data_IF_194716780067
#
_entry.id   IF_194716780067
#
_cell.length_a   1.000
_cell.length_b   1.000
_cell.length_c   1.000
_cell.angle_alpha   90.00
_cell.angle_beta   90.00
_cell.angle_gamma   90.00
#
_symmetry.space_group_name_H-M   'P 1'
#
loop_
_entity.id
_entity.type
_entity.pdbx_description
1 polymer ?
#
# COMPACT_ATOMS: atom_id res chain seq x y z
N UNK A 1 21.76 -30.89 -1.16
CA UNK A 1 20.39 -30.40 -0.35
C UNK A 1 20.74 -29.17 0.21
N UNK A 2 19.74 -28.26 -0.73
CA UNK A 2 19.21 -26.98 -0.33
C UNK A 2 18.28 -27.16 0.80
N UNK A 3 18.18 -27.24 2.08
CA UNK A 3 17.36 -27.24 2.82
C UNK A 3 15.83 -26.33 2.52
N UNK A 4 15.22 -27.75 3.17
CA UNK A 4 13.41 -26.67 2.48
C UNK A 4 13.31 -25.50 3.42
N UNK A 5 14.01 -25.40 4.12
CA UNK A 5 13.92 -23.62 5.02
C UNK A 5 14.33 -22.68 4.18
N UNK A 6 15.77 -23.45 3.89
CA UNK A 6 16.16 -22.01 2.71
C UNK A 6 15.16 -21.38 1.71
N UNK A 7 14.70 -22.46 1.02
CA UNK A 7 13.48 -21.99 -0.19
C UNK A 7 12.28 -21.23 0.18
N UNK A 8 11.57 -21.50 1.47
CA UNK A 8 11.02 -20.72 2.02
C UNK A 8 10.98 -19.23 2.28
N UNK A 9 12.27 -19.37 2.63
CA UNK A 9 12.89 -17.94 3.46
C UNK A 9 13.40 -17.16 2.00
N UNK A 10 13.52 -17.35 1.05
CA UNK A 10 13.78 -17.00 -0.36
C UNK A 10 12.11 -17.12 -1.23
N UNK A 11 11.83 -17.31 -1.22
CA UNK A 11 10.08 -17.11 -1.39
C UNK A 11 9.55 -16.08 -0.24
N UNK A 12 9.59 -15.50 0.65
CA UNK A 12 9.04 -14.78 1.85
C UNK A 12 10.34 -13.55 1.49
N UNK A 13 11.34 -13.07 1.08
CA UNK A 13 11.95 -12.35 0.60
C UNK A 13 11.58 -11.86 -0.67
N UNK A 14 11.47 -12.93 -1.47
CA UNK A 14 11.13 -12.78 -2.96
C UNK A 14 9.31 -11.84 -3.27
N UNK A 15 8.69 -12.36 -1.97
CA UNK A 15 7.24 -11.43 -1.79
C UNK A 15 7.66 -9.81 -1.62
N UNK A 16 8.73 -9.78 -0.31
CA UNK A 16 9.15 -8.54 0.26
C UNK A 16 9.82 -7.40 -1.05
N UNK A 17 10.80 -8.45 -1.71
CA UNK A 17 11.25 -7.62 -3.04
C UNK A 17 10.31 -6.85 -4.08
N UNK A 18 9.27 -7.70 -4.12
CA UNK A 18 8.19 -7.52 -5.39
C UNK A 18 7.14 -6.86 -5.17
N UNK A 19 6.84 -6.54 -3.71
CA UNK A 19 5.35 -5.87 -2.99
C UNK A 19 6.10 -4.84 -2.69
N UNK A 20 7.78 -4.21 -1.97
CA UNK A 20 7.93 -3.13 -1.26
C UNK A 20 8.82 -2.71 -1.80
N UNK A 21 9.25 -1.63 -1.52
CA UNK A 21 10.89 -0.85 -1.72
C UNK A 21 11.70 -1.02 -0.81
N UNK A 22 11.24 -2.36 0.06
CA UNK A 22 12.57 -2.42 0.93
C UNK A 22 13.75 -3.26 0.22
N UNK A 23 14.88 -2.61 0.43
CA UNK A 23 16.17 -3.19 0.04
C UNK A 23 16.75 -3.98 0.72
N UNK A 24 16.27 -5.41 0.29
CA UNK A 24 17.05 -6.53 0.41
C UNK A 24 17.71 -7.02 -0.74
N UNK A 25 18.96 -8.07 -0.55
CA UNK A 25 20.31 -8.09 -1.04
C UNK A 25 19.42 -9.02 -2.26
N UNK A 26 19.79 -8.78 -3.63
CA UNK A 26 18.83 -9.37 -4.99
C UNK A 26 19.71 -11.04 -4.69
N UNK A 27 20.96 -11.32 -4.18
CA UNK A 27 20.98 -13.15 -4.01
C UNK A 27 20.18 -13.77 -3.39
N UNK A 28 19.21 -13.11 -2.08
CA UNK A 28 17.60 -13.96 -1.70
C UNK A 28 16.93 -14.25 -3.03
N UNK A 29 17.02 -13.18 -3.83
CA UNK A 29 15.87 -13.61 -4.93
C UNK A 29 16.38 -14.81 -5.74
N UNK A 30 15.23 -15.61 -6.11
CA UNK A 30 15.35 -16.73 -7.17
C UNK A 30 14.75 -16.65 -8.33
N UNK A 31 15.48 -16.86 -9.70
CA UNK A 31 13.91 -16.30 -10.47
C UNK A 31 13.14 -17.51 -11.16
N UNK A 32 13.56 -18.65 -10.11
CA UNK A 32 12.64 -19.78 -9.99
C UNK A 32 11.70 -19.74 -8.86
N UNK A 33 11.02 -18.75 -8.44
CA UNK A 33 10.12 -18.16 -7.11
C UNK A 33 8.47 -18.13 -7.55
N UNK A 34 8.53 -18.91 -8.59
CA UNK A 34 7.14 -18.79 -9.19
C UNK A 34 5.91 -18.94 -8.26
N UNK A 35 6.07 -18.95 -6.60
CA UNK A 35 5.18 -18.89 -5.71
C UNK A 35 5.42 -18.19 -4.63
N UNK A 36 5.97 -16.60 -4.86
CA UNK A 36 6.13 -15.59 -3.78
C UNK A 36 4.50 -15.52 -3.13
N UNK A 37 3.43 -15.53 -4.06
CA UNK A 37 2.76 -14.91 -3.71
C UNK A 37 1.43 -15.26 -2.60
N UNK A 38 2.19 -16.64 -2.55
CA UNK A 38 1.32 -17.44 -0.90
C UNK A 38 1.55 -16.53 0.14
N UNK A 39 2.95 -15.41 -0.15
CA UNK A 39 3.49 -14.91 1.32
C UNK A 39 3.19 -12.87 1.42
N UNK A 40 1.99 -12.86 0.13
CA UNK A 40 1.43 -11.23 -0.20
C UNK A 40 0.99 -10.76 1.19
N UNK A 41 0.33 -11.86 1.98
CA UNK A 41 -0.52 -11.61 2.90
C UNK A 41 0.70 -11.10 4.38
N UNK A 42 1.95 -12.09 4.24
CA UNK A 42 2.98 -11.21 5.68
C UNK A 42 3.38 -9.59 4.91
N UNK A 43 3.53 -8.84 3.33
CA UNK A 43 3.79 -8.13 3.20
C UNK A 43 3.14 -7.12 3.94
N UNK A 44 1.53 -7.30 3.69
CA UNK A 44 0.42 -6.78 4.06
C UNK A 44 0.24 -5.86 5.54
N UNK A 45 0.66 -7.31 6.55
CA UNK A 45 1.00 -7.24 7.55
C UNK A 45 2.13 -6.00 8.19
N UNK A 46 3.28 -5.70 7.57
CA UNK A 46 4.54 -5.69 7.80
C UNK A 46 3.83 -3.99 7.08
N UNK A 47 3.19 -3.64 6.38
CA UNK A 47 2.71 -2.17 5.89
C UNK A 47 1.43 -1.85 6.39
N UNK A 48 0.91 -2.53 6.76
CA UNK A 48 -0.16 -1.97 7.75
C UNK A 48 0.31 -2.00 9.48
N UNK A 49 1.20 -2.81 9.74
CA UNK A 49 1.96 -2.47 10.59
C UNK A 49 2.80 -0.85 10.90
N UNK A 50 3.80 -1.14 9.83
CA UNK A 50 4.66 0.46 9.84
C UNK A 50 3.31 1.70 9.61
N UNK A 51 2.29 1.19 8.76
CA UNK A 51 1.29 2.88 8.55
C UNK A 51 0.54 2.81 10.20
N UNK A 52 0.03 1.81 11.21
CA UNK A 52 -0.26 2.36 12.40
C UNK A 52 1.07 2.69 13.39
N UNK A 53 2.01 2.33 13.13
CA UNK A 53 3.02 2.92 13.77
C UNK A 53 3.52 4.74 13.67
N UNK A 54 3.23 4.44 12.54
CA UNK A 54 3.20 6.29 11.75
C UNK A 54 2.53 6.64 12.69
N UNK A 55 1.24 6.38 12.56
CA UNK A 55 -0.08 6.90 13.25
C UNK A 55 -0.30 7.03 14.76
N UNK A 56 0.75 5.84 14.81
CA UNK A 56 0.50 6.13 16.57
C UNK A 56 2.25 7.47 17.24
N UNK A 57 3.04 7.10 16.29
CA UNK A 57 3.95 8.33 16.33
C UNK A 57 3.51 9.77 16.25
N UNK A 58 2.23 9.55 15.50
CA UNK A 58 2.24 11.08 15.09
C UNK A 58 0.99 11.36 16.73
N UNK A 59 -0.09 10.70 17.03
CA UNK A 59 -0.35 10.68 18.05
C UNK A 59 -0.09 11.07 18.85
N UNK A 60 1.24 10.73 19.18
CA UNK A 60 2.16 11.29 20.81
C UNK A 60 2.71 12.04 20.22
N UNK A 61 3.37 12.73 18.84
CA UNK A 61 3.44 13.83 18.97
C UNK A 61 3.01 15.66 19.01
N UNK A 62 1.61 14.88 18.58
CA UNK A 62 0.11 15.69 18.25
C UNK A 62 -0.25 16.08 19.35
N UNK A 63 -0.20 14.98 20.13
CA UNK A 63 -1.00 15.34 21.83
C UNK A 63 -1.16 16.15 22.39
N UNK A 64 -1.99 16.97 22.99
CA UNK A 64 -2.32 17.67 24.13
C UNK A 64 -1.57 17.23 25.73
N UNK A 65 -1.18 18.42 26.67
CA UNK A 65 -0.60 17.66 27.95
C UNK A 65 -2.03 16.55 28.81
N UNK A 66 -3.34 16.61 28.16
CA UNK A 66 -4.50 15.78 28.22
C UNK A 66 -4.54 14.49 27.94
N UNK A 67 -3.43 14.37 26.60
CA UNK A 67 -3.47 12.79 25.97
C UNK A 67 -4.67 12.74 24.80
N UNK A 68 -5.27 14.39 24.58
CA UNK A 68 -6.39 14.35 23.72
C UNK A 68 -5.97 14.69 22.48
N UNK A 69 -6.08 14.38 21.19
CA UNK A 69 -5.80 14.77 19.76
C UNK A 69 -6.40 15.52 19.90
N UNK A 70 -6.16 16.89 19.01
CA UNK A 70 -6.96 17.89 18.61
C UNK A 70 -7.35 17.58 17.12
N UNK A 71 -8.74 18.13 17.10
CA UNK A 71 -9.37 17.57 15.95
C UNK A 71 -9.12 17.91 14.32
N UNK A 72 -7.75 18.64 14.26
CA UNK A 72 -7.12 19.02 13.04
C UNK A 72 -6.01 17.53 13.31
N UNK A 73 -5.26 17.13 14.67
CA UNK A 73 -4.40 16.65 14.68
C UNK A 73 -4.46 15.25 13.89
N UNK A 74 -5.56 13.82 14.13
CA UNK A 74 -6.41 13.29 13.60
C UNK A 74 -5.88 12.81 12.18
N UNK A 75 -6.75 13.91 11.72
CA UNK A 75 -6.53 13.61 10.41
C UNK A 75 -5.29 13.77 9.37
N UNK A 76 -4.07 14.78 10.53
CA UNK A 76 -2.94 14.35 9.71
C UNK A 76 -2.35 13.33 10.36
N UNK A 77 -1.82 12.44 10.88
CA UNK A 77 -1.93 11.31 11.78
C UNK A 77 -2.43 10.26 11.14
N UNK A 78 -3.20 10.09 10.58
CA UNK A 78 -4.12 9.16 9.33
C UNK A 78 -3.23 9.39 7.84
N UNK A 79 -3.51 10.47 7.30
CA UNK A 79 -2.81 11.05 6.21
C UNK A 79 -1.16 10.49 6.32
N UNK A 80 -0.33 10.88 7.73
CA UNK A 80 1.18 9.84 7.82
C UNK A 80 1.10 8.71 6.92
N UNK A 81 0.04 7.98 7.97
CA UNK A 81 -0.23 6.66 7.95
C UNK A 81 -0.34 5.76 6.52
N UNK A 82 -0.86 6.68 5.96
CA UNK A 82 -1.39 6.31 4.92
C UNK A 82 -0.44 6.79 3.56
N UNK A 83 0.43 7.72 3.61
CA UNK A 83 1.65 8.51 3.01
C UNK A 83 2.92 7.32 2.76
N UNK A 84 2.61 6.66 4.68
CA UNK A 84 3.89 5.64 4.82
C UNK A 84 3.78 4.80 3.66
N UNK A 85 2.34 4.00 3.94
CA UNK A 85 2.16 2.46 2.89
C UNK A 85 2.38 3.00 1.89
N UNK A 86 2.10 3.76 1.00
CA UNK A 86 1.98 4.16 -0.39
C UNK A 86 3.68 4.51 -0.70
N UNK A 87 4.84 4.83 0.13
CA UNK A 87 6.14 4.76 -0.05
C UNK A 87 6.53 3.65 0.26
N UNK A 88 6.44 2.71 1.10
CA UNK A 88 6.80 1.46 1.53
C UNK A 88 6.45 0.46 0.36
N UNK A 89 5.03 0.37 -0.45
CA UNK A 89 4.98 -0.52 -1.43
C UNK A 89 5.31 0.47 -2.65
N UNK A 90 6.03 1.26 -2.90
CA UNK A 90 6.48 1.74 -4.07
C UNK A 90 4.93 2.35 -4.88
N UNK A 91 3.74 2.49 -4.11
CA UNK A 91 2.92 3.05 -5.04
C UNK A 91 2.52 1.79 -5.96
N UNK A 92 2.42 0.50 -6.07
CA UNK A 92 2.18 -0.29 -6.68
C UNK A 92 1.00 -1.03 -7.04
N UNK A 93 -0.24 -0.77 -5.90
CA UNK A 93 -1.09 -1.25 -5.87
C UNK A 93 -2.24 0.17 -6.52
N UNK A 94 -1.75 1.48 -6.14
CA UNK A 94 -2.52 2.78 -6.47
C UNK A 94 -1.90 2.79 -8.04
N UNK A 95 -0.96 3.04 -8.37
CA UNK A 95 -0.67 2.41 -9.71
C UNK A 95 -1.00 1.29 -10.93
N UNK A 96 -1.18 0.14 -10.28
CA UNK A 96 -2.52 -1.11 -10.91
C UNK A 96 -3.91 -0.33 -10.52
N UNK A 97 -3.94 0.48 -9.98
CA UNK A 97 -5.74 1.08 -9.71
C UNK A 97 -5.56 1.65 -11.18
N UNK A 98 -4.72 3.08 -11.16
CA UNK A 98 -4.71 3.75 -12.02
C UNK A 98 -4.93 3.33 -13.22
N UNK A 99 -4.18 2.66 -13.92
CA UNK A 99 -4.22 1.52 -15.17
C UNK A 99 -5.35 0.67 -15.12
N UNK A 100 -5.95 0.21 -13.98
CA UNK A 100 -7.04 -0.57 -14.73
C UNK A 100 -8.07 0.44 -14.88
N UNK A 101 -8.54 1.72 -14.25
CA UNK A 101 -9.48 2.46 -14.34
C UNK A 101 -9.29 3.27 -15.84
N UNK A 102 -8.32 3.66 -16.32
CA UNK A 102 -7.88 4.18 -17.51
C UNK A 102 -7.92 3.02 -18.57
N UNK A 103 -7.78 1.81 -18.51
CA UNK A 103 -8.04 0.79 -18.91
C UNK A 103 -9.36 0.29 -19.63
N UNK A 104 -10.24 0.59 -18.31
CA UNK A 104 -11.64 0.66 -18.43
C UNK A 104 -12.56 1.45 -19.15
N UNK A 105 -12.16 2.65 -18.81
CA UNK A 105 -12.49 3.75 -19.27
C UNK A 105 -12.14 4.71 -20.50
N UNK A 106 -10.68 4.15 -21.00
CA UNK A 106 -10.39 4.28 -22.35
C UNK A 106 -10.16 3.39 -23.73
N UNK A 107 -10.16 1.83 -22.74
CA UNK A 107 -10.69 1.37 -23.76
C UNK A 107 -11.60 0.05 -24.35
N UNK A 108 -12.26 -0.02 -25.54
CA UNK A 108 -13.25 -0.55 -26.13
C UNK A 108 -12.70 -1.95 -26.30
N UNK A 109 -11.91 -2.31 -26.65
CA UNK A 109 -11.16 -4.32 -26.47
C UNK A 109 -10.71 -4.35 -25.82
N UNK A 110 -10.25 -5.35 -25.07
CA UNK A 110 -9.73 -6.38 -24.17
C UNK A 110 -8.30 -5.85 -24.79
N UNK A 111 -7.49 -6.14 -26.44
CA UNK A 111 -6.31 -5.58 -26.63
C UNK A 111 -6.42 -4.10 -25.89
N UNK A 112 -7.10 -3.56 -26.62
CA UNK A 112 -6.63 -1.73 -26.80
C UNK A 112 -6.65 -1.31 -25.17
N UNK A 113 -7.57 -2.07 -24.13
CA UNK A 113 -7.85 -2.47 -22.66
C UNK A 113 -5.62 -2.71 -21.86
N UNK A 114 -5.23 -3.68 -23.00
CA UNK A 114 -4.27 -4.17 -22.13
C UNK A 114 -2.91 -3.13 -22.45
N UNK A 115 -3.20 -2.68 -24.01
CA UNK A 115 -2.48 -1.13 -24.39
C UNK A 115 -2.26 -0.59 -23.35
N UNK A 116 -3.69 0.12 -23.14
CA UNK A 116 -3.36 1.42 -22.05
C UNK A 116 -2.74 0.82 -20.94
N UNK A 117 -3.39 0.18 -20.35
CA UNK A 117 -2.48 -0.33 -18.98
C UNK A 117 -1.19 -0.76 -19.04
N UNK A 118 -0.97 -0.70 -20.29
CA UNK A 118 0.91 -0.89 -20.27
C UNK A 118 1.60 0.36 -20.24
N UNK A 119 0.66 1.70 -20.74
CA UNK A 119 1.35 3.06 -21.13
C UNK A 119 1.89 3.37 -19.99
N UNK A 120 2.66 3.98 -19.54
CA UNK A 120 3.42 4.36 -18.54
C UNK A 120 3.06 6.18 -18.18
N UNK A 121 1.90 6.36 -18.84
CA UNK A 121 1.48 7.38 -18.68
C UNK A 121 -0.52 7.67 -18.06
N UNK A 122 -0.60 8.33 -17.35
CA UNK A 122 -1.35 8.20 -16.15
C UNK A 122 -2.76 9.09 -17.06
N UNK A 123 -3.85 8.45 -16.98
CA UNK A 123 -5.18 9.32 -17.94
C UNK A 123 -6.17 10.02 -17.14
N UNK A 124 -6.99 10.11 -17.53
CA UNK A 124 -7.93 11.24 -17.06
C UNK A 124 -8.57 10.27 -15.53
N UNK A 125 -9.16 9.42 -16.15
CA UNK A 125 -9.99 7.95 -15.71
C UNK A 125 -8.99 7.65 -14.19
N UNK A 126 -7.61 6.87 -14.91
CA UNK A 126 -6.83 6.67 -13.33
C UNK A 126 -6.79 7.69 -12.52
N UNK A 127 -6.76 9.02 -12.84
CA UNK A 127 -6.42 10.03 -12.08
C UNK A 127 -7.52 10.33 -11.20
N UNK A 128 -8.42 10.20 -11.99
CA UNK A 128 -9.48 10.68 -11.14
C UNK A 128 -10.08 9.33 -10.14
N UNK A 129 -9.93 7.91 -10.60
CA UNK A 129 -9.74 6.66 -9.39
C UNK A 129 -9.29 7.27 -8.20
N UNK A 130 -7.46 7.71 -8.79
CA UNK A 130 -6.98 7.83 -7.47
C UNK A 130 -7.36 8.65 -6.51
N UNK A 131 -7.59 10.07 -7.47
CA UNK A 131 -8.28 10.44 -6.01
C UNK A 131 -9.95 10.20 -5.34
N UNK A 132 -10.45 9.59 -5.71
CA UNK A 132 -11.68 8.84 -5.24
C UNK A 132 -11.10 7.63 -4.32
N UNK A 133 -10.28 6.70 -4.95
CA UNK A 133 -9.71 5.89 -4.11
C UNK A 133 -9.50 6.44 -3.00
N UNK A 134 -8.13 7.10 -2.92
CA UNK A 134 -7.98 8.02 -1.63
C UNK A 134 -8.26 8.85 -0.58
N UNK A 135 -9.30 9.76 -1.19
CA UNK A 135 -10.31 10.26 -0.39
C UNK A 135 -11.17 9.04 0.04
N UNK A 136 -12.09 8.58 -0.06
CA UNK A 136 -12.50 7.31 0.32
C UNK A 136 -11.64 6.80 1.46
N UNK A 137 -10.72 5.66 1.41
CA UNK A 137 -10.09 5.22 2.50
C UNK A 137 -9.31 6.58 3.34
N UNK A 138 -9.10 7.78 3.01
CA UNK A 138 -8.98 8.60 4.17
C UNK A 138 -10.53 8.73 4.98
N UNK A 139 -11.39 9.12 4.52
CA UNK A 139 -12.49 9.18 4.94
C UNK A 139 -13.09 7.73 5.74
N UNK A 140 -12.67 6.91 5.27
CA UNK A 140 -13.14 5.83 6.12
C UNK A 140 -12.37 5.38 7.72
N UNK A 141 -11.47 5.66 7.13
CA UNK A 141 -10.26 5.59 8.25
C UNK A 141 -10.97 6.63 9.23
N UNK A 142 -11.02 7.95 9.10
CA UNK A 142 -11.27 8.85 10.17
C UNK A 142 -12.67 8.59 11.09
N UNK A 143 -13.40 7.60 9.67
CA UNK A 143 -14.78 7.23 10.78
C UNK A 143 -14.36 5.94 11.44
N UNK A 144 -13.50 5.23 11.51
CA UNK A 144 -13.55 4.04 12.05
C UNK A 144 -12.86 4.39 13.39
N UNK A 145 -11.70 5.24 13.34
CA UNK A 145 -11.09 5.90 14.23
C UNK A 145 -12.21 6.87 15.65
N UNK A 146 -13.11 7.59 15.03
CA UNK A 146 -14.01 8.08 15.77
C UNK A 146 -15.38 7.21 16.27
N UNK A 147 -15.47 6.01 15.47
CA UNK A 147 -16.08 5.11 16.22
C UNK A 147 -15.63 4.17 17.25
N UNK A 148 -14.47 3.81 17.13
CA UNK A 148 -13.75 2.63 18.28
C UNK A 148 -12.89 3.61 19.39
N UNK A 149 -12.75 4.55 19.46
CA UNK A 149 -11.93 5.18 20.27
C UNK A 149 -13.16 6.54 20.93
N UNK A 150 -14.65 6.46 21.26
CA UNK A 150 -15.47 7.58 21.87
C UNK A 150 -14.76 7.77 23.50
N UNK A 151 -14.01 8.85 23.18
CA UNK A 151 -13.35 9.54 24.30
C UNK A 151 -12.91 8.95 25.58
#
# INVERSE_FOLDING_TARGET
>A
MENKLSHEMRRIAGAFIFYSRIPLPSSWFSAKTSHCSRYFSLVGWLVGGVSVGIWLLAQMMFSDSSGTLSEVSLPIAILLGMIAAVLLTGALHEDGFADTCDGFGGGWSPEERLRIMKDSRIGTYGALGLVFLLLLKFFVLLQIETAILPW
#
